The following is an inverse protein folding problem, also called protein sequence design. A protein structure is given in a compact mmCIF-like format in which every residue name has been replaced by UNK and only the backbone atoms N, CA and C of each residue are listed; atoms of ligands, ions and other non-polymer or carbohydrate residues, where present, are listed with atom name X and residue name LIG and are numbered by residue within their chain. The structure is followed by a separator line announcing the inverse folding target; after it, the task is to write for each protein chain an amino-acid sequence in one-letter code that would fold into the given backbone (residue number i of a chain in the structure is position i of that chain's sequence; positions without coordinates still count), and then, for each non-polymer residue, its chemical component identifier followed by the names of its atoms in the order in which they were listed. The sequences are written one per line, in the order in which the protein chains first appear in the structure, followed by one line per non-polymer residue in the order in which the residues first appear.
data_IF_680612158157
#
_entry.id   IF_680612158157
#
_cell.length_a   1.000
_cell.length_b   1.000
_cell.length_c   1.000
_cell.angle_alpha   90.00
_cell.angle_beta   90.00
_cell.angle_gamma   90.00
#
_symmetry.space_group_name_H-M   'P 1'
#
loop_
_entity.id
_entity.type
_entity.pdbx_description
1 polymer ?
#
# COMPACT_ATOMS: atom_id res chain seq x y z
N UNK A 1 58.40 -48.72 -22.63
CA UNK A 1 59.47 -48.68 -21.27
C UNK A 1 59.27 -47.11 -21.50
N UNK A 2 59.19 -46.56 -19.81
CA UNK A 2 59.14 -45.06 -19.35
C UNK A 2 60.42 -44.12 -20.26
N UNK A 3 59.90 -43.03 -19.42
CA UNK A 3 59.29 -42.21 -18.52
C UNK A 3 58.29 -41.43 -18.56
N UNK A 4 57.33 -41.47 -17.68
CA UNK A 4 56.70 -40.05 -16.90
C UNK A 4 57.31 -38.52 -17.09
N UNK A 5 56.67 -37.42 -17.23
CA UNK A 5 57.35 -36.06 -16.52
C UNK A 5 56.32 -35.54 -16.16
N UNK A 6 56.37 -35.46 -14.97
CA UNK A 6 55.47 -34.14 -13.98
C UNK A 6 55.68 -32.66 -14.64
N UNK A 7 55.09 -32.34 -15.06
CA UNK A 7 54.88 -30.37 -14.98
C UNK A 7 54.24 -29.61 -14.56
N UNK A 8 55.00 -29.17 -13.46
CA UNK A 8 55.17 -28.15 -12.89
C UNK A 8 53.10 -27.87 -12.54
N UNK A 9 52.66 -27.79 -11.21
CA UNK A 9 51.30 -26.75 -10.79
C UNK A 9 51.84 -25.68 -10.08
N UNK A 10 51.65 -24.40 -11.56
CA UNK A 10 51.47 -22.98 -10.96
C UNK A 10 51.21 -22.90 -9.78
N UNK A 11 51.18 -22.57 -8.78
CA UNK A 11 51.33 -22.16 -6.93
C UNK A 11 50.44 -20.46 -7.72
N UNK A 12 49.45 -20.45 -7.87
CA UNK A 12 48.89 -19.13 -7.67
C UNK A 12 48.80 -18.92 -5.91
N UNK A 13 49.38 -18.06 -6.16
CA UNK A 13 49.59 -17.03 -4.84
C UNK A 13 48.43 -16.30 -4.79
N UNK A 14 47.45 -16.94 -4.14
CA UNK A 14 46.09 -16.06 -4.18
C UNK A 14 46.78 -14.88 -2.33
N UNK A 15 46.91 -13.73 -2.88
CA UNK A 15 47.20 -12.82 -1.52
C UNK A 15 45.83 -12.73 -0.66
N UNK A 16 44.91 -13.66 -0.10
CA UNK A 16 44.12 -13.08 0.49
C UNK A 16 44.83 -11.92 1.34
N UNK A 17 44.56 -10.10 1.14
CA UNK A 17 44.60 -9.57 2.47
C UNK A 17 43.54 -10.10 2.79
N UNK A 18 44.26 -10.56 4.30
CA UNK A 18 43.07 -10.33 5.49
C UNK A 18 43.57 -9.22 5.54
N UNK A 19 41.70 -7.91 5.48
CA UNK A 19 41.99 -7.06 6.14
C UNK A 19 41.70 -7.44 7.57
N UNK A 20 43.16 -7.27 8.48
CA UNK A 20 43.24 -7.62 9.48
C UNK A 20 42.05 -6.57 10.06
N UNK A 21 40.79 -6.73 10.59
CA UNK A 21 39.70 -5.82 10.88
C UNK A 21 40.16 -6.14 12.53
N UNK A 22 41.04 -5.33 13.15
CA UNK A 22 41.42 -5.47 14.79
C UNK A 22 40.29 -4.67 15.42
N UNK A 23 39.05 -5.65 15.76
CA UNK A 23 38.08 -4.67 16.35
C UNK A 23 38.71 -3.70 17.59
N UNK A 24 38.22 -2.39 17.78
CA UNK A 24 38.71 -1.19 18.30
C UNK A 24 38.62 -2.34 19.49
N UNK A 25 39.50 -1.77 20.26
CA UNK A 25 38.94 -1.72 22.36
C UNK A 25 37.28 -1.47 22.19
N UNK A 26 36.44 -2.68 22.78
CA UNK A 26 35.35 -2.49 23.15
C UNK A 26 35.11 -1.33 24.26
N UNK A 27 34.50 0.24 23.62
CA UNK A 27 34.25 1.17 24.92
C UNK A 27 32.73 0.89 24.94
N UNK A 28 32.54 0.96 26.96
CA UNK A 28 31.30 1.43 27.18
C UNK A 28 30.78 2.82 26.59
N UNK A 29 29.05 2.72 26.42
CA UNK A 29 28.70 3.07 26.11
C UNK A 29 27.23 3.39 26.94
N UNK A 30 26.97 5.21 27.52
CA UNK A 30 25.63 4.88 28.29
C UNK A 30 24.75 5.87 26.89
N UNK A 31 23.79 5.66 27.20
CA UNK A 31 22.60 6.22 25.62
C UNK A 31 21.41 6.32 26.49
N UNK A 32 20.69 7.29 26.33
CA UNK A 32 19.99 7.83 26.57
C UNK A 32 18.81 8.08 25.50
N UNK A 33 17.66 7.43 25.64
CA UNK A 33 17.10 7.29 24.78
C UNK A 33 15.28 7.66 24.98
N UNK A 34 15.17 9.01 24.25
CA UNK A 34 14.15 9.64 24.35
C UNK A 34 12.28 9.25 23.90
N UNK A 35 11.41 9.10 24.71
CA UNK A 35 10.06 9.14 23.85
C UNK A 35 9.24 9.70 24.65
N UNK A 36 7.99 10.40 23.26
CA UNK A 36 6.83 10.98 23.86
C UNK A 36 5.68 10.45 24.62
N UNK A 37 5.98 9.58 24.99
CA UNK A 37 4.52 8.88 26.08
C UNK A 37 5.80 8.13 27.29
N UNK A 38 5.28 8.66 28.59
CA UNK A 38 5.57 8.04 30.05
C UNK A 38 5.38 6.45 29.77
N UNK A 39 4.43 5.73 28.98
CA UNK A 39 4.10 4.38 29.44
C UNK A 39 4.93 3.59 27.66
N UNK A 40 5.62 4.39 27.20
CA UNK A 40 6.42 3.89 25.95
C UNK A 40 7.85 3.68 26.71
N UNK A 41 8.02 3.92 28.20
CA UNK A 41 9.89 3.71 28.69
C UNK A 41 9.66 2.55 29.27
N UNK A 42 10.70 1.48 28.90
CA UNK A 42 10.98 0.34 29.47
C UNK A 42 9.89 -1.10 28.98
N UNK A 43 9.24 -0.83 28.05
CA UNK A 43 8.28 -1.27 27.17
C UNK A 43 9.03 -1.36 25.90
N UNK A 44 8.92 -2.79 25.68
CA UNK A 44 9.75 -2.68 24.19
C UNK A 44 8.80 -2.62 22.99
N UNK A 45 7.72 -1.78 23.12
CA UNK A 45 6.74 -1.36 22.42
C UNK A 45 6.73 0.04 22.10
N UNK A 46 7.19 0.95 22.38
CA UNK A 46 7.46 2.72 22.29
C UNK A 46 8.88 2.92 21.56
N UNK A 47 8.11 3.50 19.97
CA UNK A 47 9.32 3.99 19.07
C UNK A 47 9.74 5.67 19.94
N UNK A 48 11.10 5.26 20.38
CA UNK A 48 11.80 6.59 20.52
C UNK A 48 11.98 7.28 19.71
N UNK A 49 12.27 8.80 20.11
CA UNK A 49 11.88 10.02 18.72
C UNK A 49 13.68 9.89 18.32
N UNK A 50 14.57 9.98 19.99
CA UNK A 50 15.99 10.61 19.90
C UNK A 50 16.72 9.50 20.54
N UNK A 51 18.04 8.70 20.09
CA UNK A 51 18.73 8.28 20.85
C UNK A 51 19.96 8.81 21.08
N UNK A 52 20.52 9.11 21.96
CA UNK A 52 22.14 9.35 22.44
C UNK A 52 23.03 8.69 23.32
N UNK A 53 23.89 8.13 22.73
CA UNK A 53 25.15 7.46 23.41
C UNK A 53 26.06 8.15 23.74
N UNK A 54 26.83 8.27 24.79
CA UNK A 54 28.54 8.58 25.19
C UNK A 54 29.61 7.71 25.99
N UNK A 55 30.71 8.06 25.77
CA UNK A 55 31.11 6.95 26.50
C UNK A 55 31.16 7.76 27.96
N UNK A 56 30.76 6.54 29.08
CA UNK A 56 30.27 6.86 30.29
C UNK A 56 31.31 7.52 31.28
N UNK A 57 31.17 8.46 32.15
CA UNK A 57 32.68 8.92 33.16
C UNK A 57 33.04 8.24 34.37
N UNK A 58 31.56 7.00 34.31
CA UNK A 58 31.61 6.11 35.68
C UNK A 58 31.24 4.62 34.83
N UNK A 59 30.61 3.82 35.96
CA UNK A 59 30.21 2.68 35.76
C UNK A 59 28.66 3.25 35.41
N UNK A 60 27.64 2.74 34.08
CA UNK A 60 26.81 3.10 33.66
C UNK A 60 25.47 1.96 34.45
N UNK A 61 24.42 2.61 34.40
CA UNK A 61 23.68 2.09 35.51
C UNK A 61 22.11 2.74 34.63
N UNK A 62 21.75 1.41 34.02
CA UNK A 62 20.70 1.40 33.33
C UNK A 62 19.15 2.10 34.35
N UNK A 63 18.24 2.61 33.94
CA UNK A 63 17.11 3.41 34.34
C UNK A 63 16.30 3.55 33.19
N UNK A 64 14.79 2.82 33.81
CA UNK A 64 13.39 3.40 33.28
C UNK A 64 12.42 4.38 33.88
N UNK A 65 12.95 5.33 34.48
CA UNK A 65 12.61 6.20 35.59
C UNK A 65 12.09 7.20 34.40
N UNK A 66 10.81 7.12 33.66
CA UNK A 66 9.95 7.87 32.65
C UNK A 66 9.83 9.34 33.23
N UNK A 67 10.67 10.06 33.90
CA UNK A 67 10.16 11.09 34.68
C UNK A 67 10.25 12.15 33.77
N UNK A 68 9.60 12.82 33.32
CA UNK A 68 9.27 14.01 31.78
C UNK A 68 10.57 14.90 31.99
N UNK A 69 11.25 15.08 31.31
CA UNK A 69 12.76 15.52 31.31
C UNK A 69 13.33 16.25 29.86
N UNK A 70 12.75 17.40 29.66
CA UNK A 70 12.99 18.62 30.81
C UNK A 70 11.41 18.94 31.05
N UNK A 71 10.98 19.77 32.52
CA UNK A 71 9.78 19.23 32.99
C UNK A 71 9.13 20.64 31.42
N UNK A 72 8.21 20.11 30.97
CA UNK A 72 6.45 20.70 30.45
C UNK A 72 6.77 20.51 28.93
N UNK A 73 8.26 19.53 28.56
CA UNK A 73 8.83 19.00 26.96
C UNK A 73 7.77 17.93 26.79
N UNK A 74 7.38 17.17 26.95
CA UNK A 74 6.53 16.32 26.68
C UNK A 74 7.66 14.88 26.46
N UNK A 75 8.89 14.96 26.93
CA UNK A 75 9.90 13.74 26.48
C UNK A 75 10.49 12.96 27.77
N UNK A 76 10.30 11.91 27.71
CA UNK A 76 10.72 10.77 28.67
C UNK A 76 11.27 10.18 28.45
N UNK A 77 12.83 10.31 29.16
CA UNK A 77 14.01 9.82 28.61
C UNK A 77 14.61 8.75 29.56
N UNK A 78 15.08 7.31 29.08
CA UNK A 78 15.22 6.45 29.83
C UNK A 78 16.86 6.05 29.59
N UNK A 79 17.50 5.66 30.31
CA UNK A 79 19.01 4.98 30.04
C UNK A 79 19.01 3.41 29.83
N UNK A 80 19.98 3.43 28.65
CA UNK A 80 20.07 1.67 27.93
C UNK A 80 21.95 1.99 28.34
N UNK A 81 22.67 0.96 29.14
CA UNK A 81 23.88 0.19 29.16
C UNK A 81 24.20 -0.96 27.69
N UNK A 82 25.45 -0.10 27.00
CA UNK A 82 26.33 -1.04 25.97
C UNK A 82 27.77 -1.13 26.29
N UNK A 83 28.38 -2.39 26.21
CA UNK A 83 29.69 -1.99 26.05
C UNK A 83 29.73 -3.07 24.42
N UNK A 84 30.54 -1.86 23.64
CA UNK A 84 30.69 -2.24 22.50
C UNK A 84 31.65 -0.74 21.48
N UNK A 85 32.30 -1.31 21.20
CA UNK A 85 33.38 -0.19 20.34
C UNK A 85 32.30 0.81 19.37
N UNK A 86 30.78 1.02 19.35
CA UNK A 86 30.11 1.94 19.06
C UNK A 86 30.24 2.52 17.79
N UNK A 87 31.16 1.52 16.86
CA UNK A 87 31.02 1.91 15.52
C UNK A 87 30.28 1.18 14.53
N UNK A 88 29.98 2.39 13.39
CA UNK A 88 28.78 1.42 12.19
C UNK A 88 29.11 0.25 12.16
N UNK A 89 30.31 -0.94 12.41
CA UNK A 89 30.09 -2.53 12.81
C UNK A 89 29.74 -2.96 13.94
N UNK A 90 29.71 -1.89 14.90
CA UNK A 90 29.16 -2.29 16.37
C UNK A 90 28.17 -2.93 16.59
N UNK A 91 28.14 -3.85 18.29
CA UNK A 91 26.83 -4.18 18.07
C UNK A 91 25.97 -3.33 19.08
N UNK A 92 26.26 -2.38 19.15
CA UNK A 92 25.54 -0.54 19.58
C UNK A 92 24.74 -0.86 18.51
N UNK A 93 25.10 0.06 17.00
CA UNK A 93 24.74 -0.02 15.88
C UNK A 93 23.81 -1.03 15.27
N UNK A 94 23.97 -2.45 15.60
CA UNK A 94 23.86 -3.31 14.24
C UNK A 94 22.69 -4.37 14.96
N UNK A 95 22.64 -4.12 16.28
CA UNK A 95 22.06 -4.80 17.65
C UNK A 95 21.34 -3.61 18.52
N UNK A 96 21.62 -3.24 19.35
CA UNK A 96 20.96 -1.88 20.12
C UNK A 96 20.01 -1.05 19.33
N UNK A 97 20.53 -0.81 18.49
CA UNK A 97 19.10 0.30 17.72
C UNK A 97 18.56 -0.01 16.93
N UNK A 98 18.79 -1.37 16.27
CA UNK A 98 17.63 -2.31 15.53
C UNK A 98 16.38 -2.56 16.28
N UNK A 99 16.97 -3.00 17.87
CA UNK A 99 15.86 -3.53 18.83
C UNK A 99 15.13 -2.27 19.53
N UNK A 100 15.81 -1.51 19.29
CA UNK A 100 15.09 -0.26 20.40
C UNK A 100 14.40 1.10 19.24
N UNK A 101 15.01 1.22 18.24
CA UNK A 101 13.52 1.48 17.17
C UNK A 101 13.03 0.46 16.26
N UNK A 102 13.10 -0.83 16.52
CA UNK A 102 12.13 -1.94 16.25
C UNK A 102 12.41 -1.55 14.50
N UNK A 103 11.09 -1.54 13.75
CA UNK A 103 11.16 -1.46 12.09
C UNK A 103 11.16 0.46 11.66
N UNK A 104 10.94 1.28 12.62
CA UNK A 104 11.47 2.30 12.52
C UNK A 104 12.46 2.78 12.29
N UNK A 105 12.13 3.85 10.80
CA UNK A 105 13.39 4.29 9.85
C UNK A 105 14.30 5.36 10.85
N UNK A 106 15.69 5.11 10.92
CA UNK A 106 16.42 6.10 12.09
C UNK A 106 17.87 6.36 10.85
N UNK A 107 18.11 7.38 11.09
CA UNK A 107 19.52 8.38 11.46
C UNK A 107 21.05 8.18 12.33
N UNK A 108 21.76 7.69 11.92
CA UNK A 108 22.93 7.77 13.08
C UNK A 108 23.85 8.67 13.07
N UNK A 109 24.38 9.73 13.38
CA UNK A 109 25.34 10.87 13.37
C UNK A 109 26.55 10.19 14.44
N UNK A 110 27.57 9.52 14.31
CA UNK A 110 28.86 9.73 15.04
C UNK A 110 29.38 10.58 15.20
N UNK A 111 29.79 11.04 16.41
CA UNK A 111 30.80 12.39 16.18
C UNK A 111 32.23 12.16 16.73
N UNK A 112 32.88 11.98 16.56
CA UNK A 112 34.83 12.09 17.01
C UNK A 112 35.39 13.22 17.31
N UNK A 113 36.04 12.95 17.82
CA UNK A 113 36.97 14.15 18.57
C UNK A 113 37.81 14.69 17.18
N UNK A 114 37.65 16.16 17.08
CA UNK A 114 38.03 16.82 16.39
C UNK A 114 39.49 16.99 15.85
N UNK A 115 39.76 16.40 14.52
CA UNK A 115 40.94 16.46 14.29
C UNK A 115 41.64 14.96 13.57
N UNK A 116 40.71 14.27 14.31
CA UNK A 116 41.02 12.54 14.56
C UNK A 116 40.10 12.17 13.17
N UNK A 117 39.64 12.69 12.48
CA UNK A 117 39.07 12.27 11.04
C UNK A 117 38.18 10.45 11.17
N UNK A 118 37.89 10.51 12.12
CA UNK A 118 37.02 9.51 12.60
C UNK A 118 37.71 8.07 12.33
N UNK A 119 39.68 8.05 12.76
CA UNK A 119 40.38 7.15 12.85
C UNK A 119 40.30 5.97 13.87
N UNK A 120 39.41 5.96 14.80
CA UNK A 120 39.56 4.76 15.87
C UNK A 120 38.46 5.31 16.84
N UNK A 121 37.68 3.96 17.11
CA UNK A 121 36.39 3.91 17.87
C UNK A 121 36.52 4.58 18.91
N UNK A 122 37.57 4.24 20.04
CA UNK A 122 38.36 5.23 20.98
C UNK A 122 37.74 6.76 20.67
N UNK A 123 37.82 7.21 19.63
CA UNK A 123 37.41 8.69 20.07
C UNK A 123 36.45 9.22 19.87
N UNK A 124 35.26 8.38 19.23
CA UNK A 124 33.92 8.61 19.49
C UNK A 124 33.52 9.53 20.62
N UNK A 125 33.04 10.23 20.41
CA UNK A 125 32.94 11.84 21.66
C UNK A 125 31.18 11.58 21.48
N UNK A 126 30.12 10.93 20.73
CA UNK A 126 28.70 11.17 20.79
C UNK A 126 28.35 9.95 19.64
N UNK A 127 27.18 9.86 19.61
CA UNK A 127 26.47 9.06 18.79
C UNK A 127 24.94 9.38 19.11
N UNK A 128 24.43 10.02 18.27
CA UNK A 128 23.05 10.26 18.11
C UNK A 128 22.48 9.71 17.31
N UNK A 129 21.10 8.66 17.29
CA UNK A 129 20.52 8.27 16.63
C UNK A 129 19.19 8.94 16.24
N UNK A 130 18.31 9.68 15.35
CA UNK A 130 17.46 10.75 14.90
C UNK A 130 16.10 9.39 14.32
N UNK A 131 15.17 9.37 14.87
CA UNK A 131 13.68 9.01 14.25
C UNK A 131 13.44 9.54 13.05
N UNK A 132 14.11 8.69 11.56
CA UNK A 132 13.63 9.03 10.41
C UNK A 132 12.46 9.23 9.76
N UNK A 133 11.53 9.54 10.47
CA UNK A 133 10.20 9.62 9.83
C UNK A 133 9.51 10.85 9.26
N UNK A 134 10.49 12.19 9.06
CA UNK A 134 10.18 13.21 8.07
C UNK A 134 9.25 14.21 9.36
N UNK A 135 8.81 13.70 10.24
CA UNK A 135 7.99 14.40 11.53
C UNK A 135 8.78 15.28 12.46
N UNK A 136 8.11 16.02 13.09
CA UNK A 136 8.80 17.12 13.96
C UNK A 136 8.75 16.36 14.89
N UNK A 137 10.19 16.46 15.47
CA UNK A 137 10.47 16.00 16.89
C UNK A 137 10.67 16.92 17.88
N UNK A 138 10.58 17.04 18.81
CA UNK A 138 11.23 17.86 20.18
C UNK A 138 12.52 16.92 20.77
N UNK A 139 13.66 17.64 20.88
CA UNK A 139 14.75 17.53 21.31
C UNK A 139 14.83 18.09 23.02
N UNK A 140 14.13 19.30 22.99
CA UNK A 140 13.90 20.29 24.32
C UNK A 140 12.47 20.75 23.93
N UNK A 141 12.14 21.47 25.17
CA UNK A 141 11.24 22.41 24.96
C UNK A 141 11.38 23.76 23.85
N UNK A 142 12.47 24.03 23.45
CA UNK A 142 12.73 25.16 22.70
C UNK A 142 13.40 24.50 21.28
N UNK A 143 13.39 23.23 21.19
CA UNK A 143 14.74 23.08 20.22
C UNK A 143 14.09 21.59 19.35
N UNK A 144 13.68 21.48 18.09
CA UNK A 144 13.35 20.15 17.65
C UNK A 144 14.16 19.69 16.55
N UNK A 145 13.57 18.70 15.57
CA UNK A 145 14.16 18.23 14.40
C UNK A 145 13.17 17.38 13.66
N UNK A 146 13.79 17.28 12.27
CA UNK A 146 13.67 16.34 11.19
C UNK A 146 14.28 15.61 10.63
N UNK A 147 14.06 14.38 10.60
CA UNK A 147 15.07 12.96 9.81
C UNK A 147 14.02 12.42 9.03
N UNK A 148 15.04 12.40 7.36
CA UNK A 148 14.77 11.29 6.90
C UNK A 148 15.89 10.73 6.32
N UNK A 149 15.54 9.45 5.72
CA UNK A 149 16.27 9.01 5.02
C UNK A 149 15.51 7.74 3.78
N UNK A 150 16.54 7.83 2.77
CA UNK A 150 16.08 7.45 1.53
C UNK A 150 16.16 5.79 1.39
N UNK A 151 15.97 5.32 0.02
CA UNK A 151 16.20 4.12 -0.11
C UNK A 151 17.21 3.69 -0.61
N UNK A 152 18.16 4.89 -1.50
CA UNK A 152 19.32 4.92 -1.83
C UNK A 152 20.96 5.03 -0.79
N UNK A 153 19.96 5.16 0.51
CA UNK A 153 20.80 5.16 1.67
C UNK A 153 21.57 6.80 2.04
N UNK A 154 21.10 7.83 1.33
CA UNK A 154 21.07 9.38 1.61
C UNK A 154 20.36 9.80 2.43
N UNK A 155 20.73 10.56 3.27
CA UNK A 155 19.64 11.24 4.38
C UNK A 155 19.79 12.48 4.71
N UNK A 156 18.40 13.26 5.33
CA UNK A 156 18.76 14.36 6.15
C UNK A 156 18.22 14.42 7.10
N UNK A 157 19.57 15.86 7.57
CA UNK A 157 18.74 15.61 9.00
C UNK A 157 18.85 17.39 9.36
N UNK A 158 17.25 17.92 9.41
CA UNK A 158 17.35 19.16 9.75
C UNK A 158 16.94 19.67 11.45
N UNK A 159 17.90 20.30 11.88
CA UNK A 159 17.38 21.09 13.38
C UNK A 159 17.10 22.46 13.45
N UNK A 160 16.27 22.98 14.41
CA UNK A 160 15.56 23.94 14.64
C UNK A 160 16.06 24.36 15.97
N UNK A 161 15.57 25.70 15.89
CA UNK A 161 16.07 26.51 17.05
C UNK A 161 14.01 26.56 17.70
N UNK A 162 13.69 26.13 17.58
CA UNK A 162 12.04 25.92 18.12
C UNK A 162 11.67 24.42 18.10
N UNK A 163 10.30 24.74 18.89
CA UNK A 163 10.22 23.20 19.27
C UNK A 163 9.36 22.88 18.26
N UNK A 164 8.45 23.57 16.74
CA UNK A 164 7.56 23.37 15.83
C UNK A 164 8.30 23.34 14.74
N UNK A 165 9.56 22.86 14.46
CA UNK A 165 10.12 22.99 13.33
C UNK A 165 10.10 24.14 12.26
N UNK A 166 10.12 25.33 12.66
CA UNK A 166 9.77 26.09 11.64
C UNK A 166 10.99 27.37 11.47
N UNK A 167 12.00 27.42 12.74
CA UNK A 167 12.85 28.99 12.45
C UNK A 167 14.12 27.73 12.83
N UNK A 168 15.37 28.49 12.81
CA UNK A 168 16.83 28.52 12.72
C UNK A 168 16.78 27.50 12.24
N UNK A 169 16.62 26.69 11.01
CA UNK A 169 16.78 25.14 10.46
C UNK A 169 18.71 25.25 10.45
N UNK A 170 19.06 24.17 10.64
CA UNK A 170 20.36 24.24 10.27
C UNK A 170 20.47 22.87 9.74
N UNK A 171 20.78 22.32 8.03
CA UNK A 171 20.85 21.14 7.14
C UNK A 171 21.79 20.75 7.27
N UNK A 172 21.34 19.03 7.00
CA UNK A 172 23.01 18.16 7.19
C UNK A 172 22.12 17.11 6.31
N UNK A 173 22.84 16.71 5.12
CA UNK A 173 22.59 16.27 4.04
C UNK A 173 23.85 15.04 4.14
N UNK A 174 23.26 13.54 3.83
CA UNK A 174 24.22 12.51 3.27
C UNK A 174 24.02 12.20 2.19
N UNK A 175 25.23 11.84 0.91
CA UNK A 175 24.92 11.44 -0.54
C UNK A 175 24.43 10.23 -0.26
N UNK A 176 24.06 9.80 -1.36
CA UNK A 176 23.67 7.98 -1.20
C UNK A 176 25.19 7.30 -1.05
N UNK A 177 25.86 7.97 -1.61
CA UNK A 177 27.58 7.36 -1.62
C UNK A 177 28.26 7.47 -0.27
N UNK A 178 28.02 8.63 0.77
CA UNK A 178 28.38 8.44 1.83
C UNK A 178 28.06 7.50 2.57
N UNK A 179 26.53 7.66 2.64
CA UNK A 179 25.26 7.09 3.20
C UNK A 179 25.65 5.23 3.66
N UNK A 180 26.34 4.89 2.08
CA UNK A 180 26.85 3.44 1.99
C UNK A 180 27.99 3.33 2.27
N UNK A 181 28.90 3.65 2.04
CA UNK A 181 30.07 3.73 2.82
C UNK A 181 30.31 4.13 3.60
N UNK A 182 29.82 4.95 4.80
CA UNK A 182 29.88 5.26 6.24
C UNK A 182 31.10 6.18 6.27
N UNK A 183 31.08 6.74 5.09
CA UNK A 183 32.43 8.20 4.69
C UNK A 183 32.22 9.05 5.75
N UNK A 184 33.39 8.79 6.68
CA UNK A 184 33.79 9.97 7.42
C UNK A 184 33.71 11.44 6.77
N UNK A 185 33.09 12.75 6.77
CA UNK A 185 33.15 13.89 6.68
C UNK A 185 33.63 14.52 8.03
N UNK A 186 34.80 15.12 8.27
CA UNK A 186 34.66 16.31 9.30
C UNK A 186 34.78 15.54 10.87
N UNK A 187 35.46 14.41 10.71
CA UNK A 187 35.26 14.23 11.81
C UNK A 187 33.51 13.57 12.32
N UNK A 188 32.98 13.38 11.30
CA UNK A 188 31.35 13.00 11.48
C UNK A 188 31.16 11.75 10.77
N UNK A 189 30.97 10.56 11.27
CA UNK A 189 29.80 9.69 10.27
C UNK A 189 28.68 9.54 10.33
N UNK A 190 27.63 9.93 8.97
CA UNK A 190 26.33 9.60 9.51
C UNK A 190 25.27 9.04 8.35
N UNK A 191 24.75 8.11 8.72
CA UNK A 191 24.56 6.96 8.72
C UNK A 191 22.87 6.23 8.91
N UNK A 192 22.35 5.08 8.53
CA UNK A 192 21.36 4.53 9.45
C UNK A 192 20.60 3.47 8.75
N UNK A 193 19.21 2.89 9.29
CA UNK A 193 18.23 1.66 8.83
C UNK A 193 17.24 2.70 8.51
N UNK A 194 16.36 1.44 7.61
CA UNK A 194 15.00 1.42 7.14
C UNK A 194 14.71 3.08 6.25
N UNK A 195 13.58 3.49 5.24
CA UNK A 195 13.93 4.31 4.68
C UNK A 195 12.19 4.73 5.11
N UNK A 196 12.38 6.30 5.14
CA UNK A 196 11.23 7.32 5.05
C UNK A 196 9.84 7.18 4.27
N UNK A 197 8.52 6.45 5.33
CA UNK A 197 7.08 6.43 4.07
C UNK A 197 7.70 7.87 3.65
N UNK A 198 6.36 7.73 2.33
CA UNK A 198 5.74 9.08 2.04
C UNK A 198 4.37 9.34 2.43
N UNK A 199 4.21 10.41 2.75
CA UNK A 199 3.05 10.62 3.41
C UNK A 199 2.01 10.91 2.35
N UNK A 200 0.92 10.88 2.45
CA UNK A 200 -0.11 10.53 1.64
C UNK A 200 -1.50 11.65 1.87
N UNK A 201 -2.12 12.21 0.88
CA UNK A 201 -3.73 13.24 1.17
C UNK A 201 -4.57 12.39 0.64
N UNK A 202 -5.41 11.69 0.66
CA UNK A 202 -6.53 11.17 -0.13
C UNK A 202 -7.70 11.84 0.28
N UNK A 203 -8.22 12.82 -0.91
CA UNK A 203 -9.70 12.74 -1.17
C UNK A 203 -10.44 11.57 -2.00
N UNK A 204 -11.44 11.41 -1.19
CA UNK A 204 -12.42 9.93 -0.80
C UNK A 204 -13.51 10.23 -0.92
N UNK A 205 -13.87 9.82 -2.28
CA UNK A 205 -15.51 9.98 -2.81
C UNK A 205 -16.35 9.06 -2.47
N UNK A 206 -17.62 9.21 -2.28
CA UNK A 206 -19.09 8.47 -2.04
C UNK A 206 -19.95 8.84 -2.95
N UNK A 207 -20.39 7.80 -3.51
CA UNK A 207 -22.13 7.64 -3.72
C UNK A 207 -22.93 8.09 -2.76
N UNK A 208 -22.83 8.30 -1.67
CA UNK A 208 -24.19 8.36 -0.71
C UNK A 208 -23.20 9.04 0.54
N UNK A 209 -23.55 10.05 1.27
CA UNK A 209 -23.62 10.81 2.40
C UNK A 209 -23.58 10.13 3.70
N UNK A 210 -24.35 8.89 3.92
CA UNK A 210 -24.09 8.07 4.55
C UNK A 210 -23.12 7.93 5.04
N UNK A 211 -22.96 7.72 6.99
CA UNK A 211 -21.85 7.74 7.63
C UNK A 211 -20.69 8.98 8.12
N UNK A 212 -21.03 10.12 7.42
CA UNK A 212 -20.50 11.41 7.08
C UNK A 212 -19.45 11.18 6.35
N UNK A 213 -18.63 10.42 5.27
CA UNK A 213 -17.26 10.27 4.91
C UNK A 213 -16.59 9.80 5.66
N UNK A 214 -16.52 9.08 6.98
CA UNK A 214 -16.16 8.35 7.90
C UNK A 214 -15.78 6.31 7.99
N UNK A 215 -16.84 5.92 7.34
CA UNK A 215 -17.11 5.05 7.39
C UNK A 215 -18.03 3.90 6.11
N UNK A 216 -18.34 4.76 4.95
CA UNK A 216 -18.94 4.35 4.05
C UNK A 216 -17.65 3.75 2.88
N UNK A 217 -18.23 2.90 2.14
CA UNK A 217 -17.80 2.11 1.36
C UNK A 217 -17.30 3.01 0.26
N UNK A 218 -16.02 3.81 -0.07
CA UNK A 218 -15.39 4.85 -0.99
C UNK A 218 -15.84 3.68 -2.58
N UNK A 219 -16.35 5.14 -3.24
CA UNK A 219 -16.74 5.03 -4.76
C UNK A 219 -15.50 5.33 -5.05
N UNK A 220 -14.50 6.10 -5.04
CA UNK A 220 -13.16 6.66 -5.93
C UNK A 220 -11.92 7.14 -4.38
N UNK A 221 -10.83 7.05 -4.71
CA UNK A 221 -9.55 7.68 -3.92
C UNK A 221 -8.76 8.46 -4.62
N UNK A 222 -8.50 9.28 -4.62
CA UNK A 222 -7.21 10.03 -5.38
C UNK A 222 -6.60 10.37 -4.07
N UNK A 223 -5.16 9.81 -4.47
CA UNK A 223 -3.98 10.32 -3.38
C UNK A 223 -3.15 11.39 -4.12
N UNK A 224 -2.32 11.91 -3.31
CA UNK A 224 -0.91 12.48 -3.40
C UNK A 224 0.26 12.74 -2.57
N UNK A 225 1.05 12.27 -3.02
CA UNK A 225 2.17 12.65 -2.09
C UNK A 225 2.20 14.06 -1.47
N UNK A 226 2.44 14.31 -0.10
CA UNK A 226 2.39 15.61 0.51
C UNK A 226 3.66 15.53 1.48
N UNK A 227 3.77 17.08 2.12
CA UNK A 227 4.89 17.22 3.39
C UNK A 227 3.65 16.40 4.32
N UNK A 228 4.41 16.00 5.47
CA UNK A 228 4.28 15.33 6.58
C UNK A 228 3.07 15.96 7.24
N UNK A 229 3.01 17.30 7.74
CA UNK A 229 2.18 18.24 8.55
C UNK A 229 1.10 18.72 7.64
N UNK A 230 1.04 18.29 6.63
CA UNK A 230 0.02 19.35 5.58
C UNK A 230 -1.29 18.59 5.56
N UNK A 231 -1.43 17.04 6.05
CA UNK A 231 -2.57 16.51 5.73
C UNK A 231 -3.83 16.83 6.88
N UNK A 232 -4.78 17.59 7.02
CA UNK A 232 -5.81 17.07 7.56
C UNK A 232 -7.19 16.02 7.69
N UNK A 233 -7.53 15.31 8.13
CA UNK A 233 -8.21 14.30 7.60
C UNK A 233 -9.93 14.94 8.01
N UNK A 234 -10.15 15.12 7.54
CA UNK A 234 -11.84 15.66 7.75
C UNK A 234 -12.96 14.96 8.44
N UNK A 235 -13.78 15.57 8.97
CA UNK A 235 -14.56 14.42 10.19
C UNK A 235 -16.02 14.72 9.84
N UNK A 236 -16.34 15.18 8.58
CA UNK A 236 -17.73 15.24 7.56
C UNK A 236 -17.25 15.49 6.04
N UNK A 237 -17.93 14.88 5.13
CA UNK A 237 -18.06 14.92 4.01
C UNK A 237 -18.78 16.58 3.40
N UNK A 238 -18.00 17.11 2.41
CA UNK A 238 -18.32 17.87 1.73
C UNK A 238 -19.18 17.64 0.64
N UNK A 239 -20.43 18.19 -0.17
CA UNK A 239 -20.94 18.31 -1.08
C UNK A 239 -22.37 18.11 -1.37
N UNK A 240 -23.41 18.66 -1.67
CA UNK A 240 -24.87 18.72 -1.63
C UNK A 240 -24.74 17.56 -2.31
N UNK A 241 -24.45 16.73 -3.59
CA UNK A 241 -25.08 15.54 -4.37
C UNK A 241 -23.15 14.54 -4.75
N UNK A 242 -23.59 13.86 -5.09
CA UNK A 242 -22.87 12.25 -5.37
C UNK A 242 -21.93 12.81 -6.57
N UNK A 243 -20.50 12.82 -6.41
CA UNK A 243 -20.07 12.32 -5.72
C UNK A 243 -19.38 13.54 -4.32
N UNK A 244 -20.19 12.88 -2.90
CA UNK A 244 -19.79 13.39 -1.77
C UNK A 244 -18.30 13.49 -1.43
N UNK A 245 -17.75 13.99 -1.15
CA UNK A 245 -15.68 13.63 -0.64
C UNK A 245 -15.57 14.67 1.05
N UNK A 246 -14.66 13.63 1.14
CA UNK A 246 -13.77 13.72 2.84
C UNK A 246 -12.35 13.80 1.95
N UNK A 247 -11.31 14.24 3.24
CA UNK A 247 -9.90 13.82 3.28
C UNK A 247 -9.52 12.51 4.04
N UNK A 248 -8.56 11.99 4.09
CA UNK A 248 -8.11 11.02 4.66
C UNK A 248 -6.56 11.11 4.90
N UNK A 249 -6.08 10.81 5.48
CA UNK A 249 -4.21 11.11 5.63
C UNK A 249 -3.71 9.81 6.07
N UNK A 250 -2.60 9.12 5.76
CA UNK A 250 -2.08 8.03 5.37
C UNK A 250 -0.44 8.15 5.04
N UNK A 251 0.04 7.20 4.73
CA UNK A 251 1.49 6.85 4.75
C UNK A 251 1.84 6.10 3.72
N UNK A 252 2.71 5.86 2.60
CA UNK A 252 2.90 4.64 1.91
C UNK A 252 2.87 3.24 2.66
N UNK A 253 3.07 3.30 4.18
CA UNK A 253 2.90 2.11 5.01
C UNK A 253 2.17 1.93 5.53
N UNK A 254 0.88 2.32 5.63
CA UNK A 254 -0.24 2.09 5.76
C UNK A 254 -1.23 2.21 5.11
N UNK A 255 -1.24 3.07 3.35
CA UNK A 255 -2.07 2.74 2.79
C UNK A 255 -2.74 1.73 1.90
N UNK A 256 -2.50 0.45 2.15
CA UNK A 256 -2.74 -0.76 1.49
C UNK A 256 -3.77 -1.43 2.71
N UNK A 257 -3.34 -1.29 3.81
CA UNK A 257 -3.92 -1.88 4.97
C UNK A 257 -5.41 -0.59 5.09
N UNK A 258 -5.06 0.67 5.13
CA UNK A 258 -6.14 1.48 5.01
C UNK A 258 -7.28 1.46 4.08
N UNK A 259 -6.99 1.23 2.63
CA UNK A 259 -7.52 0.95 1.62
C UNK A 259 -8.67 -0.34 1.92
N UNK A 260 -7.48 -1.74 2.58
CA UNK A 260 -8.23 -2.95 2.38
C UNK A 260 -9.19 -2.75 3.72
N UNK A 261 -8.82 -2.42 4.28
CA UNK A 261 -10.32 -1.84 5.28
C UNK A 261 -11.41 -0.76 5.22
N UNK A 262 -11.38 0.09 4.33
CA UNK A 262 -12.27 0.83 3.83
C UNK A 262 -13.08 0.18 2.51
N UNK A 263 -12.49 -0.79 1.83
CA UNK A 263 -13.14 -1.58 1.00
C UNK A 263 -14.12 -2.59 1.69
N UNK A 264 -13.13 -3.40 2.47
CA UNK A 264 -13.44 -4.44 3.09
C UNK A 264 -13.73 -5.62 1.87
N UNK A 265 -14.95 -6.35 1.85
CA UNK A 265 -15.01 -7.33 1.01
C UNK A 265 -15.52 -7.04 -0.68
N UNK A 266 -15.36 -5.81 -0.94
CA UNK A 266 -15.52 -5.12 -1.97
C UNK A 266 -14.16 -5.15 -3.03
N UNK A 267 -14.65 -5.38 -4.63
CA UNK A 267 -13.35 -5.32 -5.14
C UNK A 267 -13.03 -3.80 -5.70
N UNK A 268 -11.91 -3.75 -5.43
CA UNK A 268 -10.75 -2.50 -6.31
C UNK A 268 -9.57 -2.74 -6.34
N UNK A 269 -9.26 -1.40 -7.31
CA UNK A 269 -8.01 -1.50 -7.82
C UNK A 269 -7.13 -0.61 -7.75
N UNK A 270 -6.48 -0.82 -7.02
CA UNK A 270 -4.79 0.77 -6.89
C UNK A 270 -4.40 0.62 -8.27
N UNK A 271 -4.05 1.89 -8.56
CA UNK A 271 -3.04 2.22 -9.90
C UNK A 271 -2.28 3.61 -9.06
N UNK A 272 -1.03 3.03 -8.31
CA UNK A 272 0.30 3.98 -8.25
C UNK A 272 0.99 4.45 -9.57
N UNK A 273 0.99 5.62 -9.95
CA UNK A 273 1.50 6.64 -10.70
C UNK A 273 3.22 7.20 -10.40
N UNK A 274 4.49 6.97 -10.86
CA UNK A 274 5.73 7.52 -10.59
C UNK A 274 5.98 8.43 -11.62
N UNK A 275 6.83 9.39 -10.97
CA UNK A 275 7.53 10.16 -12.06
C UNK A 275 7.70 9.43 -13.19
N UNK A 276 8.09 10.16 -14.68
CA UNK A 276 8.44 9.43 -16.11
C UNK A 276 9.74 9.23 -15.99
N UNK A 277 9.94 8.29 -16.12
CA UNK A 277 11.26 7.46 -16.33
C UNK A 277 11.50 6.93 -15.20
N UNK A 278 11.60 6.71 -14.04
CA UNK A 278 11.80 6.40 -12.74
C UNK A 278 11.07 4.94 -12.39
N UNK A 279 11.01 4.30 -13.17
CA UNK A 279 11.13 2.44 -13.29
C UNK A 279 10.29 2.74 -11.65
N UNK A 280 9.20 3.31 -11.48
CA UNK A 280 8.25 3.19 -10.47
C UNK A 280 9.35 2.74 -9.20
N UNK A 281 10.53 3.50 -9.15
CA UNK A 281 10.97 3.79 -7.74
C UNK A 281 10.34 4.26 -6.61
N UNK A 282 10.45 3.74 -5.47
CA UNK A 282 9.37 4.14 -4.16
C UNK A 282 9.70 5.82 -3.53
N UNK A 283 10.58 6.26 -4.15
CA UNK A 283 10.96 7.93 -3.35
C UNK A 283 10.26 8.85 -4.67
N UNK A 284 9.73 8.19 -5.99
CA UNK A 284 9.22 8.73 -7.11
C UNK A 284 7.53 8.88 -7.15
N UNK A 285 7.24 8.31 -6.40
CA UNK A 285 5.86 8.51 -5.92
C UNK A 285 5.16 9.26 -6.68
N UNK A 286 4.05 9.64 -7.43
CA UNK A 286 3.68 10.96 -7.81
C UNK A 286 1.74 10.95 -7.39
N UNK A 287 1.72 9.99 -7.12
CA UNK A 287 -0.22 9.98 -6.85
C UNK A 287 -0.48 8.02 -6.99
N UNK A 288 -1.38 7.81 -6.16
CA UNK A 288 -2.27 6.84 -5.95
C UNK A 288 -4.05 7.06 -6.26
N UNK A 289 -4.42 5.73 -7.27
CA UNK A 289 -5.76 6.43 -7.27
C UNK A 289 -6.33 4.60 -7.56
N UNK A 290 -7.40 4.80 -6.24
CA UNK A 290 -8.37 3.61 -5.77
C UNK A 290 -9.54 3.48 -6.81
N UNK A 291 -10.10 2.61 -7.30
CA UNK A 291 -11.53 2.68 -7.93
C UNK A 291 -12.12 1.45 -7.38
N UNK A 292 -13.12 1.46 -6.92
CA UNK A 292 -14.21 0.62 -6.96
C UNK A 292 -14.59 -0.09 -7.97
N UNK A 293 -13.92 -1.84 -8.07
CA UNK A 293 -13.68 -2.30 -8.98
C UNK A 293 -15.44 -2.91 -9.17
N UNK A 294 -16.45 -2.65 -8.87
CA UNK A 294 -17.87 -3.46 -8.99
C UNK A 294 -18.67 -3.54 -10.20
N UNK A 295 -17.87 -2.92 -11.46
CA UNK A 295 -18.47 -2.92 -12.92
C UNK A 295 -19.19 -1.81 -12.68
N UNK A 296 -20.02 -1.38 -11.95
CA UNK A 296 -20.73 -0.26 -11.98
C UNK A 296 -20.50 1.40 -12.54
N UNK A 297 -20.89 2.15 -12.61
CA UNK A 297 -20.64 3.52 -13.52
C UNK A 297 -20.34 4.66 -12.02
N UNK A 298 -19.58 4.84 -11.46
CA UNK A 298 -19.09 6.03 -10.50
C UNK A 298 -18.50 7.19 -10.80
N UNK A 299 -19.12 7.87 -10.09
CA UNK A 299 -18.38 9.04 -10.62
C UNK A 299 -16.85 9.88 -9.93
N UNK A 300 -16.12 10.18 -10.66
CA UNK A 300 -14.70 10.88 -10.07
C UNK A 300 -15.63 12.38 -10.04
N UNK A 301 -16.11 13.17 -10.55
CA UNK A 301 -16.20 14.08 -10.22
C UNK A 301 -17.76 14.57 -10.29
N UNK A 302 -18.32 16.13 -11.11
CA UNK A 302 -19.27 16.23 -11.61
C UNK A 302 -19.93 16.29 -12.75
N UNK A 303 -18.38 15.88 -13.65
CA UNK A 303 -18.82 15.38 -15.22
C UNK A 303 -17.91 14.62 -15.29
N UNK A 304 -17.30 13.55 -14.84
CA UNK A 304 -16.74 12.78 -15.29
C UNK A 304 -16.97 11.21 -14.47
N UNK A 305 -16.98 10.19 -15.03
CA UNK A 305 -17.07 8.98 -14.66
C UNK A 305 -16.26 8.05 -15.05
N UNK A 306 -16.57 6.65 -14.07
CA UNK A 306 -15.35 5.21 -14.84
C UNK A 306 -16.43 4.13 -14.12
N UNK A 307 -16.02 2.85 -15.06
CA UNK A 307 -15.84 1.70 -14.27
C UNK A 307 -14.68 0.82 -14.22
N UNK A 308 -14.92 0.37 -13.37
CA UNK A 308 -13.54 -0.86 -13.10
C UNK A 308 -13.51 -2.26 -12.43
N UNK A 309 -13.42 -2.73 -13.19
CA UNK A 309 -13.38 -4.46 -12.74
C UNK A 309 -12.00 -5.32 -12.32
N UNK A 310 -11.84 -6.05 -11.98
CA UNK A 310 -10.82 -7.10 -11.49
C UNK A 310 -11.32 -8.39 -11.46
N UNK A 311 -10.27 -9.19 -11.74
CA UNK A 311 -10.64 -10.56 -12.18
C UNK A 311 -9.84 -11.25 -10.80
N UNK A 312 -10.00 -12.50 -10.91
CA UNK A 312 -9.58 -13.47 -9.78
C UNK A 312 -7.81 -13.82 -10.28
N UNK A 313 -7.41 -12.97 -11.49
CA UNK A 313 -6.07 -13.71 -11.90
C UNK A 313 -5.36 -12.65 -11.93
N UNK A 314 -5.90 -11.91 -11.05
CA UNK A 314 -5.50 -10.15 -10.90
C UNK A 314 -4.98 -9.46 -12.08
N UNK A 315 -5.84 -9.88 -12.89
CA UNK A 315 -6.14 -8.88 -14.63
C UNK A 315 -7.24 -7.68 -14.24
N UNK A 316 -7.36 -6.76 -14.37
CA UNK A 316 -7.95 -5.45 -14.24
C UNK A 316 -8.19 -4.60 -15.99
N UNK A 317 -9.28 -3.87 -15.58
CA UNK A 317 -9.74 -2.86 -16.67
C UNK A 317 -10.58 -1.49 -16.16
N UNK A 318 -10.10 -0.17 -16.21
CA UNK A 318 -10.55 1.22 -15.81
C UNK A 318 -11.24 1.25 -17.01
N UNK A 319 -11.97 1.84 -16.96
CA UNK A 319 -12.84 2.53 -18.09
C UNK A 319 -12.91 4.13 -18.02
N UNK A 320 -12.44 5.08 -18.69
CA UNK A 320 -12.91 6.46 -17.89
C UNK A 320 -14.07 7.00 -18.59
N UNK A 321 -14.61 7.51 -18.25
CA UNK A 321 -15.97 8.54 -19.56
C UNK A 321 -15.77 9.94 -18.91
N UNK A 322 -16.12 10.54 -20.08
CA UNK A 322 -15.74 12.56 -20.00
C UNK A 322 -17.12 12.75 -19.62
N UNK A 323 -18.37 12.20 -19.55
CA UNK A 323 -19.10 12.21 -18.84
C UNK A 323 -19.85 11.83 -17.33
N UNK A 324 -20.85 12.47 -16.77
CA UNK A 324 -20.80 11.44 -15.60
C UNK A 324 -21.42 10.71 -15.51
N UNK A 325 -22.01 9.42 -16.46
CA UNK A 325 -23.16 9.06 -16.58
C UNK A 325 -22.75 7.57 -16.86
N UNK A 326 -21.23 7.80 -17.55
CA UNK A 326 -20.53 6.19 -18.50
C UNK A 326 -21.17 6.66 -20.03
N UNK A 327 -21.91 7.55 -20.18
CA UNK A 327 -23.05 7.25 -21.84
C UNK A 327 -21.22 7.71 -23.01
N UNK A 328 -20.26 8.59 -22.61
CA UNK A 328 -18.97 8.84 -23.77
C UNK A 328 -18.07 8.65 -22.97
N UNK A 329 -17.30 7.30 -24.20
CA UNK A 329 -16.14 6.64 -23.33
C UNK A 329 -15.17 7.70 -23.84
N UNK A 330 -14.28 7.53 -22.96
CA UNK A 330 -12.77 7.61 -22.87
C UNK A 330 -11.95 6.97 -22.71
N UNK A 331 -10.81 6.82 -22.30
CA UNK A 331 -9.42 5.92 -22.01
C UNK A 331 -9.47 5.16 -21.36
N UNK A 332 -9.42 3.95 -21.87
CA UNK A 332 -9.20 2.48 -21.30
C UNK A 332 -7.90 2.14 -20.78
N UNK A 333 -7.89 1.95 -19.36
CA UNK A 333 -6.71 1.23 -19.09
C UNK A 333 -6.66 -0.23 -18.81
N UNK A 334 -5.67 -0.63 -19.08
CA UNK A 334 -5.85 -2.03 -19.01
C UNK A 334 -4.94 -2.93 -18.30
N UNK A 335 -4.67 -3.47 -17.16
CA UNK A 335 -3.53 -4.60 -16.73
C UNK A 335 -3.63 -5.95 -16.99
N UNK A 336 -2.82 -6.82 -17.78
CA UNK A 336 -3.14 -8.72 -17.37
C UNK A 336 -2.46 -8.98 -16.20
N UNK A 337 -2.73 -10.30 -16.26
CA UNK A 337 -2.99 -11.16 -14.85
C UNK A 337 -1.16 -11.30 -14.27
N UNK A 338 -0.96 -11.40 -15.36
CA UNK A 338 1.08 -11.27 -14.90
C UNK A 338 1.25 -10.10 -14.16
N UNK A 339 1.22 -8.91 -15.05
CA UNK A 339 1.84 -7.63 -14.27
C UNK A 339 0.94 -7.11 -12.89
N UNK A 340 -0.64 -7.72 -13.08
CA UNK A 340 -1.32 -7.42 -11.59
C UNK A 340 -0.86 -8.26 -10.26
N UNK A 341 -0.48 -9.79 -11.19
CA UNK A 341 -0.50 -10.67 -9.83
C UNK A 341 1.18 -10.11 -9.50
N UNK A 342 1.67 -9.54 -9.95
CA UNK A 342 3.36 -9.39 -9.42
C UNK A 342 3.59 -7.91 -9.25
N UNK A 343 2.64 -7.67 -9.02
CA UNK A 343 2.34 -5.68 -9.04
C UNK A 343 3.76 -4.83 -10.17
N UNK A 344 3.56 -5.83 -11.02
CA UNK A 344 4.54 -5.45 -12.18
C UNK A 344 5.03 -3.62 -12.33
N UNK A 345 5.91 -2.97 -12.57
CA UNK A 345 6.05 -1.56 -13.18
C UNK A 345 6.02 -1.47 -14.67
N UNK A 346 4.97 -1.24 -15.02
CA UNK A 346 4.66 -1.23 -16.34
C UNK A 346 4.15 0.61 -16.88
N UNK A 347 5.37 1.04 -17.59
CA UNK A 347 4.89 2.38 -17.83
C UNK A 347 5.18 3.18 -16.98
N UNK A 348 5.98 3.45 -15.98
CA UNK A 348 6.18 4.37 -14.62
C UNK A 348 4.62 4.07 -13.71
N UNK A 349 3.70 2.98 -14.19
CA UNK A 349 2.69 2.50 -13.11
C UNK A 349 2.28 1.06 -12.56
N UNK A 350 2.22 0.69 -11.32
CA UNK A 350 2.16 -0.25 -10.58
C UNK A 350 0.26 -0.31 -10.91
N UNK A 351 -0.59 -1.07 -11.08
CA UNK A 351 -1.78 -1.80 -10.74
C UNK A 351 -2.25 -2.95 -10.24
N UNK A 352 -2.60 -2.70 -9.21
CA UNK A 352 -2.81 -4.23 -8.49
C UNK A 352 -4.47 -4.28 -7.57
N UNK A 353 -4.48 -4.87 -6.85
CA UNK A 353 -5.77 -5.04 -5.83
C UNK A 353 -6.63 -5.81 -5.07
N UNK A 354 -7.56 -6.26 -4.99
CA UNK A 354 -7.96 -7.42 -4.02
C UNK A 354 -9.74 -7.37 -4.05
N UNK A 355 -9.99 -8.82 -3.99
CA UNK A 355 -11.38 -9.07 -4.32
C UNK A 355 -11.63 -8.99 -5.73
N UNK A 356 -13.31 -10.12 -6.36
CA UNK A 356 -13.04 -10.10 -7.72
C UNK A 356 -14.30 -9.88 -7.89
N UNK A 357 -14.72 -8.60 -8.92
CA UNK A 357 -15.91 -7.80 -9.46
C UNK A 357 -16.77 -9.08 -9.41
N UNK A 358 -17.48 -9.01 -9.38
CA UNK A 358 -19.36 -10.13 -9.14
C UNK A 358 -19.31 -9.86 -10.64
N UNK A 359 -19.63 -10.99 -11.26
CA UNK A 359 -20.17 -11.21 -13.13
C UNK A 359 -21.51 -11.12 -12.54
N UNK A 360 -22.22 -9.65 -13.15
CA UNK A 360 -23.57 -9.78 -13.90
C UNK A 360 -23.79 -10.39 -15.22
N UNK A 361 -25.07 -10.86 -14.21
CA UNK A 361 -25.88 -11.73 -15.52
C UNK A 361 -27.41 -11.18 -16.06
N UNK A 362 -27.35 -11.00 -17.54
CA UNK A 362 -28.62 -9.96 -18.37
C UNK A 362 -29.05 -11.69 -19.00
N UNK A 363 -30.29 -12.03 -18.39
CA UNK A 363 -31.32 -13.21 -18.47
C UNK A 363 -32.24 -12.55 -19.68
N UNK A 364 -32.33 -13.14 -20.67
CA UNK A 364 -33.65 -13.19 -21.82
C UNK A 364 -34.70 -14.96 -21.06
N UNK A 365 -35.49 -14.51 -21.22
CA UNK A 365 -36.83 -15.52 -20.40
C UNK A 365 -37.94 -15.53 -21.49
N UNK A 366 -37.56 -16.95 -22.14
CA UNK A 366 -39.20 -16.78 -23.29
C UNK A 366 -39.66 -17.67 -22.75
N UNK A 367 -41.16 -17.63 -22.56
CA UNK A 367 -42.26 -18.20 -22.46
C UNK A 367 -43.49 -18.41 -23.39
N UNK A 368 -43.15 -20.20 -23.55
CA UNK A 368 -44.10 -21.07 -24.84
C UNK A 368 -45.56 -21.14 -23.97
N UNK A 369 -46.32 -19.40 -23.78
CA UNK A 369 -47.58 -19.45 -22.93
C UNK A 369 -48.58 -18.65 -24.02
N UNK A 370 -49.72 -18.70 -23.69
CA UNK A 370 -50.82 -18.07 -24.39
C UNK A 370 -50.82 -16.78 -23.64
N UNK A 371 -50.29 -16.47 -22.62
CA UNK A 371 -50.43 -15.35 -21.04
C UNK A 371 -49.70 -14.50 -21.63
N UNK A 372 -49.49 -13.19 -21.25
CA UNK A 372 -48.72 -12.15 -21.46
C UNK A 372 -48.28 -11.95 -19.80
N UNK A 373 -48.14 -12.97 -19.32
CA UNK A 373 -47.52 -12.59 -17.91
C UNK A 373 -45.97 -12.94 -18.13
N UNK A 374 -45.08 -12.23 -17.56
CA UNK A 374 -43.77 -12.58 -17.86
C UNK A 374 -43.29 -12.91 -16.03
N UNK A 375 -44.12 -12.82 -15.36
CA UNK A 375 -44.10 -12.96 -13.66
C UNK A 375 -44.44 -14.37 -13.06
N UNK A 376 -45.33 -15.05 -13.97
CA UNK A 376 -45.99 -16.46 -13.99
C UNK A 376 -46.16 -17.63 -14.81
N UNK A 377 -45.46 -18.57 -14.57
CA UNK A 377 -45.59 -19.71 -15.54
C UNK A 377 -43.66 -19.84 -15.53
N UNK A 378 -43.93 -21.44 -16.21
CA UNK A 378 -42.80 -22.36 -16.22
C UNK A 378 -41.82 -21.20 -17.40
N UNK A 379 -40.43 -20.73 -17.49
CA UNK A 379 -39.97 -20.67 -19.01
C UNK A 379 -39.94 -21.79 -19.87
N UNK A 380 -40.12 -21.84 -21.14
CA UNK A 380 -39.37 -22.40 -21.97
C UNK A 380 -37.71 -22.71 -22.10
N UNK A 381 -37.48 -21.37 -22.00
CA UNK A 381 -35.83 -21.38 -22.34
C UNK A 381 -35.35 -20.23 -21.56
N UNK A 382 -34.34 -19.93 -20.81
CA UNK A 382 -33.43 -18.65 -20.83
C UNK A 382 -31.89 -18.23 -21.36
N UNK A 383 -32.05 -17.61 -21.81
CA UNK A 383 -30.57 -17.03 -22.44
C UNK A 383 -29.99 -16.39 -21.85
N UNK A 384 -28.76 -16.22 -21.35
CA UNK A 384 -28.05 -15.15 -20.19
C UNK A 384 -27.15 -15.17 -21.15
N UNK A 385 -26.91 -13.81 -20.96
CA UNK A 385 -25.31 -12.99 -21.40
C UNK A 385 -24.71 -12.68 -20.56
N UNK A 386 -23.30 -13.17 -20.05
CA UNK A 386 -22.30 -12.38 -19.40
C UNK A 386 -21.66 -11.20 -19.76
N UNK A 387 -22.13 -10.27 -18.51
CA UNK A 387 -21.58 -8.86 -18.63
C UNK A 387 -20.56 -8.57 -17.29
N UNK A 388 -19.75 -7.88 -17.20
CA UNK A 388 -19.04 -7.31 -16.11
C UNK A 388 -19.55 -5.76 -15.82
N UNK A 389 -20.65 -5.37 -16.32
CA UNK A 389 -21.12 -4.20 -16.31
C UNK A 389 -22.79 -4.20 -15.49
N UNK A 390 -22.94 -3.89 -14.48
CA UNK A 390 -24.10 -3.28 -14.36
C UNK A 390 -24.69 -2.08 -14.89
N UNK A 391 -25.42 -2.00 -15.61
CA UNK A 391 -26.14 -0.85 -16.11
C UNK A 391 -27.32 -0.65 -17.03
N UNK A 392 -27.31 -1.69 -17.27
CA UNK A 392 -28.79 -1.37 -18.68
C UNK A 392 -29.83 -2.64 -18.27
N UNK A 393 -29.35 -3.59 -17.33
CA UNK A 393 -30.53 -4.48 -17.00
C UNK A 393 -31.52 -4.03 -16.05
N UNK A 394 -32.66 -4.11 -16.81
CA UNK A 394 -34.02 -3.64 -15.75
C UNK A 394 -34.44 -5.13 -16.70
N UNK A 395 -34.86 -5.67 -15.39
CA UNK A 395 -36.12 -6.85 -15.27
C UNK A 395 -37.29 -6.03 -15.39
N UNK A 396 -37.75 -6.37 -16.53
CA UNK A 396 -39.12 -6.44 -16.68
C UNK A 396 -39.93 -7.35 -16.11
N UNK A 397 -41.21 -6.38 -15.59
CA UNK A 397 -42.26 -7.14 -14.88
C UNK A 397 -43.67 -7.33 -16.17
N UNK A 398 -43.33 -6.83 -17.23
CA UNK A 398 -44.54 -6.93 -18.38
C UNK A 398 -43.50 -8.02 -19.61
N UNK A 399 -44.07 -8.93 -20.67
CA UNK A 399 -43.65 -9.04 -21.49
C UNK A 399 -43.50 -8.13 -22.92
N UNK A 400 -42.43 -8.92 -23.52
CA UNK A 400 -42.62 -8.21 -25.02
C UNK A 400 -43.03 -9.42 -26.23
N UNK A 401 -44.05 -8.63 -26.76
CA UNK A 401 -44.43 -9.96 -27.77
C UNK A 401 -46.20 -9.71 -28.08
N UNK A 402 -46.37 -9.90 -28.84
CA UNK A 402 -48.31 -10.17 -29.61
C UNK A 402 -48.56 -11.59 -29.70
N UNK A 403 -47.51 -12.11 -29.51
CA UNK A 403 -47.63 -14.15 -29.71
C UNK A 403 -46.61 -14.53 -29.18
N UNK A 404 -46.92 -15.91 -28.44
CA UNK A 404 -45.54 -16.63 -28.02
C UNK A 404 -44.68 -16.96 -29.11
N UNK A 405 -43.51 -17.05 -28.46
CA UNK A 405 -42.85 -16.64 -27.24
C UNK A 405 -42.54 -15.21 -27.13
N UNK A 406 -43.50 -15.10 -25.30
CA UNK A 406 -43.14 -13.72 -24.68
C UNK A 406 -41.43 -14.07 -24.48
N UNK A 407 -41.13 -12.70 -24.23
CA UNK A 407 -39.52 -12.44 -23.97
C UNK A 407 -40.01 -11.45 -22.48
N UNK A 408 -39.13 -11.81 -21.74
CA UNK A 408 -38.68 -10.91 -20.33
C UNK A 408 -36.99 -10.68 -20.26
N UNK A 409 -36.89 -9.65 -19.30
CA UNK A 409 -35.63 -9.39 -18.97
C UNK A 409 -35.38 -10.15 -17.04
N UNK A 410 -34.61 -10.22 -16.68
CA UNK A 410 -34.31 -11.05 -15.65
C UNK A 410 -32.57 -10.52 -15.82
N UNK A 411 -32.47 -9.59 -14.11
CA UNK A 411 -31.06 -9.52 -13.91
C UNK A 411 -30.62 -10.17 -12.62
N UNK A 412 -29.31 -10.57 -12.73
CA UNK A 412 -28.76 -11.91 -11.54
C UNK A 412 -27.48 -11.82 -11.38
N UNK A 413 -26.85 -11.83 -10.75
CA UNK A 413 -25.52 -12.13 -10.36
C UNK A 413 -25.20 -13.71 -10.97
N UNK A 414 -23.84 -13.78 -11.28
CA UNK A 414 -23.75 -15.18 -11.00
C UNK A 414 -23.80 -15.90 -10.23
N UNK A 415 -23.24 -15.37 -8.85
CA UNK A 415 -23.59 -16.09 -7.57
C UNK A 415 -24.91 -16.69 -7.24
N UNK A 416 -26.19 -15.81 -7.66
CA UNK A 416 -27.46 -16.03 -7.35
C UNK A 416 -28.16 -17.01 -8.68
N UNK A 417 -27.39 -17.24 -9.85
CA UNK A 417 -28.07 -18.00 -11.38
C UNK A 417 -28.58 -19.03 -10.74
N UNK A 418 -27.92 -19.89 -10.13
CA UNK A 418 -28.53 -21.52 -9.60
C UNK A 418 -29.96 -21.30 -8.99
N UNK A 419 -30.26 -20.44 -7.82
CA UNK A 419 -31.30 -19.87 -7.62
C UNK A 419 -32.48 -19.11 -7.97
N UNK A 420 -31.91 -18.69 -8.39
CA UNK A 420 -32.77 -17.50 -9.77
C UNK A 420 -33.42 -18.66 -10.79
N UNK A 421 -32.85 -19.67 -11.46
CA UNK A 421 -32.87 -20.40 -12.19
C UNK A 421 -34.24 -21.61 -11.03
N UNK A 422 -33.60 -22.39 -10.55
CA UNK A 422 -34.53 -23.09 -9.34
C UNK A 422 -35.81 -22.10 -8.93
N UNK A 423 -35.85 -21.10 -8.85
CA UNK A 423 -37.03 -20.57 -8.66
C UNK A 423 -37.62 -20.18 -9.86
N UNK A 424 -37.34 -19.73 -11.33
CA UNK A 424 -37.87 -19.35 -11.97
C UNK A 424 -38.47 -20.82 -12.67
N UNK A 425 -37.80 -22.19 -12.92
CA UNK A 425 -38.47 -23.30 -12.99
C UNK A 425 -38.99 -23.95 -12.03
N UNK A 426 -39.65 -23.80 -10.68
CA UNK A 426 -39.88 -24.54 -9.82
C UNK A 426 -39.47 -25.96 -9.75
N UNK A 427 -40.83 -26.85 -9.64
CA UNK A 427 -40.71 -28.06 -9.43
C UNK A 427 -40.26 -28.97 -11.06
N UNK A 428 -40.01 -28.17 -11.81
CA UNK A 428 -39.96 -28.20 -13.29
C UNK A 428 -38.49 -29.09 -13.59
N UNK A 429 -38.29 -29.96 -14.39
CA UNK A 429 -36.60 -30.16 -14.63
C UNK A 429 -36.04 -29.10 -15.40
N UNK A 430 -34.97 -29.13 -15.11
CA UNK A 430 -34.65 -27.51 -16.29
C UNK A 430 -32.86 -28.47 -16.41
N UNK A 431 -32.15 -28.11 -17.62
CA UNK A 431 -30.74 -28.21 -17.38
C UNK A 431 -30.10 -27.00 -17.97
N UNK A 432 -28.97 -26.68 -17.24
CA UNK A 432 -27.89 -25.75 -17.34
C UNK A 432 -27.01 -25.91 -18.44
N UNK A 433 -26.65 -25.23 -19.58
CA UNK A 433 -25.66 -24.95 -20.37
C UNK A 433 -25.00 -24.20 -20.30
N UNK A 434 -23.60 -23.97 -19.62
CA UNK A 434 -22.82 -23.61 -19.85
C UNK A 434 -21.10 -23.12 -20.91
N UNK A 435 -21.43 -21.79 -21.42
CA UNK A 435 -20.39 -21.42 -22.61
C UNK A 435 -19.07 -20.84 -21.99
N UNK A 436 -18.01 -21.33 -22.33
CA UNK A 436 -16.54 -20.63 -21.45
C UNK A 436 -16.03 -19.92 -23.15
N UNK A 437 -14.98 -19.22 -23.00
CA UNK A 437 -14.19 -18.45 -23.63
C UNK A 437 -13.45 -19.99 -24.44
N UNK A 438 -13.26 -20.01 -25.99
CA UNK A 438 -12.30 -21.00 -26.43
C UNK A 438 -11.08 -21.08 -26.08
N UNK A 439 -10.79 -22.57 -26.12
CA UNK A 439 -9.32 -22.56 -25.50
C UNK A 439 -8.97 -22.43 -24.07
N UNK A 440 -10.14 -21.84 -23.02
CA UNK A 440 -9.58 -21.62 -21.36
C UNK A 440 -10.76 -22.62 -20.80
N UNK A 441 -10.06 -22.63 -19.53
CA UNK A 441 -10.62 -23.42 -18.48
C UNK A 441 -12.13 -22.92 -18.27
N UNK A 442 -12.59 -24.31 -17.74
CA UNK A 442 -14.36 -24.02 -17.54
C UNK A 442 -14.09 -23.23 -16.30
N UNK A 443 -13.56 -22.17 -15.56
CA UNK A 443 -13.50 -21.12 -15.10
C UNK A 443 -14.86 -20.21 -14.89
N UNK A 444 -15.09 -19.49 -13.82
CA UNK A 444 -15.81 -18.67 -13.70
C UNK A 444 -15.80 -17.60 -14.67
N UNK A 445 -14.55 -16.86 -14.73
CA UNK A 445 -13.92 -15.68 -15.17
C UNK A 445 -14.08 -15.92 -16.45
N UNK A 446 -13.90 -17.22 -17.06
CA UNK A 446 -14.00 -17.37 -18.78
C UNK A 446 -15.66 -17.46 -19.29
N UNK A 447 -16.48 -17.57 -18.49
CA UNK A 447 -18.37 -17.73 -18.56
C UNK A 447 -18.74 -16.62 -19.73
N UNK A 448 -18.74 -17.03 -20.72
CA UNK A 448 -19.43 -16.31 -22.05
C UNK A 448 -20.71 -16.20 -22.34
N UNK A 449 -21.68 -17.15 -21.47
CA UNK A 449 -23.01 -17.45 -21.64
C UNK A 449 -23.47 -18.38 -21.09
N UNK A 450 -24.60 -18.14 -20.77
CA UNK A 450 -25.66 -19.70 -20.34
C UNK A 450 -27.06 -19.93 -20.91
N UNK A 451 -27.45 -20.93 -20.91
CA UNK A 451 -28.53 -21.25 -21.46
C UNK A 451 -29.10 -21.97 -20.70
N UNK A 452 -30.43 -22.17 -20.17
CA UNK A 452 -31.17 -22.84 -19.52
C UNK A 452 -32.60 -23.24 -20.42
N UNK A 453 -32.38 -24.82 -20.07
CA UNK A 453 -33.72 -25.03 -21.21
C UNK A 453 -34.89 -26.03 -20.31
N UNK A 454 -35.95 -26.03 -20.57
CA UNK A 454 -37.24 -26.83 -19.81
C UNK A 454 -37.16 -28.31 -20.59
N UNK A 455 -36.58 -29.05 -19.55
CA UNK A 455 -36.41 -30.52 -19.64
C UNK A 455 -37.44 -31.98 -19.35
N UNK A 456 -39.10 -31.10 -20.16
CA UNK A 456 -39.99 -31.69 -19.96
C UNK A 456 -40.49 -32.54 -21.05
N UNK A 457 -39.29 -32.52 -22.53
CA UNK A 457 -39.64 -33.78 -23.07
C UNK A 457 -40.58 -32.98 -24.56
N UNK A 458 -40.99 -31.96 -24.25
CA UNK A 458 -42.25 -31.23 -25.05
C UNK A 458 -41.18 -30.42 -26.26
N UNK A 459 -41.80 -30.17 -27.63
CA UNK A 459 -41.60 -29.20 -28.29
C UNK A 459 -41.91 -27.84 -27.85
N UNK A 460 -40.74 -26.73 -28.16
CA UNK A 460 -41.12 -25.39 -27.43
C UNK A 460 -40.68 -24.55 -28.52
N UNK A 461 -40.80 -23.42 -28.65
CA UNK A 461 -40.77 -21.78 -29.47
C UNK A 461 -39.75 -21.73 -29.09
N UNK A 462 -38.61 -21.03 -29.75
CA UNK A 462 -37.58 -20.66 -29.10
C UNK A 462 -37.05 -18.87 -29.60
#
# INVERSE_FOLDING_TARGET
MKPFRLRSLGVAAFFLAAADTTQAAPIDLEATVVYTASGDCGASTGTPVLVTAVPPSSSCATSVLCTETPASSSLFPATVCSTTDGTANGAFINTKLPAIFGSSPYVVVEAYTIGLNCSAATDITTITAYLADGKCHKTDTSKSYRATRSADNSATIKTYTNAVCSTGVVVSTVSAADGTSNACATDTKVYGAGTTPLYLTSTVNYDTSANTCKSGLPSFVATTVVAVDVCSATTTCTGQAAPYSGTSCSSTLTYKDDIAAAFGVNPYVIMETYTAGKSCADAELSGITTYLADGKCHKTDTAKSYRAARKADGSATVQSYTDAVCGTSGTVFTVNAADGTAHACVSDTKVYGDNTTPLYLTSTVNYDTTANTCSSGVPSLVSTVVANVDTTCSTTSVCTGSAAPYTGTKCSSASSYLTDMATAFSSSPYVIVQKYNAGKSCADAELSGITTYLADGKCHKT
#
